data_IF_000794898220
#
_entry.id   IF_000794898220
#
_cell.length_a   1.000
_cell.length_b   1.000
_cell.length_c   1.000
_cell.angle_alpha   90.00
_cell.angle_beta   90.00
_cell.angle_gamma   90.00
#
_symmetry.space_group_name_H-M   'P 1'
#
loop_
_entity.id
_entity.type
_entity.pdbx_description
1 polymer ?
#
# COMPACT_ATOMS: atom_id res chain seq x y z
N UNK A 1 -18.17 11.40 6.42
CA UNK A 1 -17.92 10.43 5.58
C UNK A 1 -16.42 10.03 5.04
N UNK A 2 -15.91 11.16 4.96
CA UNK A 2 -14.24 10.95 4.44
C UNK A 2 -13.63 10.30 5.65
N UNK A 3 -13.97 10.25 7.02
CA UNK A 3 -12.95 9.65 8.09
C UNK A 3 -12.94 8.50 7.75
N UNK A 4 -14.00 7.81 7.84
CA UNK A 4 -14.10 5.89 7.91
C UNK A 4 -13.12 5.73 6.38
N UNK A 5 -13.07 5.93 5.54
CA UNK A 5 -12.50 6.27 4.38
C UNK A 5 -10.81 6.46 4.81
N UNK A 6 -10.53 7.36 5.72
CA UNK A 6 -9.60 7.81 5.94
C UNK A 6 -8.80 6.88 7.11
N UNK A 7 -9.69 6.55 8.02
CA UNK A 7 -9.02 4.85 8.41
C UNK A 7 -8.72 3.69 7.80
N UNK A 8 -9.58 3.75 6.80
CA UNK A 8 -9.52 2.04 5.76
C UNK A 8 -8.26 2.10 5.33
N UNK A 9 -8.25 3.74 4.45
CA UNK A 9 -6.70 3.88 3.95
C UNK A 9 -5.65 3.73 4.76
N UNK A 10 -5.65 4.44 5.87
CA UNK A 10 -4.38 4.25 6.87
C UNK A 10 -4.05 2.51 6.91
N UNK A 11 -5.11 1.97 7.42
CA UNK A 11 -4.75 0.67 6.96
C UNK A 11 -4.64 -0.13 6.27
N UNK A 12 -4.84 0.06 5.18
CA UNK A 12 -4.27 -0.67 4.04
C UNK A 12 -2.55 0.11 3.74
N UNK A 13 -2.43 1.06 3.51
CA UNK A 13 -0.90 1.54 4.25
C UNK A 13 -0.24 0.97 4.88
N UNK A 14 -0.87 0.42 5.97
CA UNK A 14 -0.06 -0.52 7.07
C UNK A 14 -0.04 -2.13 7.02
N UNK A 15 -0.78 -2.42 5.87
CA UNK A 15 -0.97 -4.01 5.43
C UNK A 15 0.00 -3.34 4.54
N UNK A 16 0.30 -3.04 3.30
CA UNK A 16 1.22 -3.13 2.42
C UNK A 16 2.70 -3.10 2.69
N UNK A 17 2.65 -1.85 4.05
CA UNK A 17 4.16 -2.15 4.64
C UNK A 17 4.12 -3.28 5.35
N UNK A 18 3.83 -4.18 5.70
CA UNK A 18 3.68 -5.10 6.38
C UNK A 18 4.01 -6.30 5.45
N UNK A 19 3.38 -6.65 4.54
CA UNK A 19 3.34 -7.69 3.38
C UNK A 19 4.86 -6.86 2.91
N UNK A 20 5.42 -6.14 2.27
CA UNK A 20 6.42 -5.50 2.15
C UNK A 20 7.64 -6.12 2.40
N UNK A 21 7.30 -5.75 3.65
CA UNK A 21 8.79 -5.81 4.96
C UNK A 21 8.85 -7.90 4.97
N UNK A 22 7.84 -8.35 4.68
CA UNK A 22 7.59 -9.76 5.02
C UNK A 22 7.95 -10.43 3.41
N UNK A 23 8.34 -9.79 2.83
CA UNK A 23 9.37 -10.11 1.64
C UNK A 23 10.53 -9.74 1.42
N UNK A 24 10.72 -8.79 2.48
CA UNK A 24 12.41 -8.38 2.57
C UNK A 24 12.90 -7.47 1.56
N UNK A 25 11.47 -6.71 1.38
CA UNK A 25 12.12 -5.63 0.40
C UNK A 25 11.74 -4.24 0.86
N UNK A 26 12.66 -3.44 0.60
CA UNK A 26 12.90 -2.08 0.90
C UNK A 26 11.53 -1.55 0.16
N UNK A 27 11.59 0.23 0.71
CA UNK A 27 10.15 0.98 -0.04
C UNK A 27 11.02 1.33 -1.76
N UNK A 28 12.13 1.30 -1.78
CA UNK A 28 12.66 1.69 -2.98
C UNK A 28 12.87 0.26 -3.97
N UNK A 29 13.30 -0.78 -3.36
CA UNK A 29 12.43 -1.86 -4.09
C UNK A 29 11.46 -2.36 -4.47
N UNK A 30 10.48 -2.18 -3.99
CA UNK A 30 8.76 -2.22 -3.82
C UNK A 30 8.22 -1.46 -4.77
N UNK A 31 9.24 0.05 -5.11
CA UNK A 31 8.77 0.78 -6.01
C UNK A 31 9.07 1.03 -7.45
N UNK A 32 10.28 0.05 -7.23
CA UNK A 32 10.59 -0.45 -8.44
C UNK A 32 9.73 -0.99 -9.26
N UNK A 33 9.81 -2.47 -8.17
CA UNK A 33 8.77 -3.60 -8.65
C UNK A 33 7.17 -2.94 -9.26
N UNK A 34 6.97 -1.80 -8.54
CA UNK A 34 5.50 -1.58 -8.90
C UNK A 34 5.74 -0.42 -10.61
N UNK A 35 6.83 0.04 -10.73
CA UNK A 35 6.88 1.33 -11.48
C UNK A 35 6.40 2.18 -11.24
N UNK A 36 6.64 2.64 -9.78
CA UNK A 36 6.51 3.91 -9.08
C UNK A 36 7.24 4.54 -8.45
N UNK A 37 7.12 6.17 -7.60
CA UNK A 37 8.35 6.59 -7.10
C UNK A 37 8.45 5.92 -5.36
N UNK A 38 9.63 5.51 -5.24
CA UNK A 38 9.36 5.53 -3.85
C UNK A 38 8.88 6.47 -3.07
N UNK A 39 9.08 7.60 -3.12
CA UNK A 39 7.96 8.88 -2.54
C UNK A 39 6.44 8.41 -2.44
N UNK A 40 5.84 7.82 -3.86
CA UNK A 40 4.63 7.41 -3.61
C UNK A 40 4.45 5.83 -3.18
N UNK A 41 5.64 5.31 -2.58
CA UNK A 41 5.22 4.05 -1.95
C UNK A 41 5.43 4.46 -0.33
N UNK A 42 6.07 5.05 0.09
CA UNK A 42 6.24 6.08 1.36
C UNK A 42 5.06 6.70 1.49
N UNK A 43 4.05 7.48 0.72
CA UNK A 43 3.08 8.34 1.01
C UNK A 43 1.88 7.19 1.40
N UNK A 44 1.55 6.13 0.73
CA UNK A 44 0.76 5.56 0.98
C UNK A 44 1.20 4.61 1.81
N UNK A 45 2.19 4.05 2.21
CA UNK A 45 2.77 3.38 3.80
C UNK A 45 2.31 4.32 4.98
N UNK A 46 2.45 5.72 4.95
CA UNK A 46 2.51 6.67 5.65
C UNK A 46 0.93 6.93 6.27
N UNK A 47 0.63 6.91 4.90
CA UNK A 47 -1.07 7.62 4.74
C UNK A 47 -1.75 8.47 6.38
N UNK A 48 -1.28 9.17 6.46
CA UNK A 48 -1.61 10.22 8.03
C UNK A 48 -2.88 10.83 7.30
N UNK A 49 -3.75 11.07 8.41
CA UNK A 49 -5.09 11.49 7.90
C UNK A 49 -5.15 12.60 7.28
N UNK A 50 -4.22 13.63 7.23
CA UNK A 50 -4.12 14.89 6.61
C UNK A 50 -4.01 14.91 5.45
N UNK A 51 -3.28 13.55 4.56
CA UNK A 51 -3.16 13.71 3.57
C UNK A 51 -2.99 12.05 2.66
N UNK A 52 -4.08 11.61 2.68
CA UNK A 52 -4.27 10.62 2.47
C UNK A 52 -4.04 10.53 0.80
N UNK A 53 -3.17 9.33 0.56
CA UNK A 53 -3.12 9.34 -1.07
C UNK A 53 -4.05 7.84 -1.40
N UNK A 54 -4.76 7.98 -2.33
CA UNK A 54 -5.76 6.67 -2.86
C UNK A 54 -4.76 6.00 -3.98
N UNK A 55 -5.46 4.82 -3.81
CA UNK A 55 -4.80 4.05 -4.85
C UNK A 55 -5.49 3.59 -6.30
N UNK A 56 -5.30 3.34 -7.35
CA UNK A 56 -5.94 2.75 -7.95
C UNK A 56 -6.02 0.90 -8.14
N UNK A 57 -6.90 0.89 -8.91
CA UNK A 57 -7.51 -0.61 -8.52
C UNK A 57 -6.21 -1.43 -9.00
N UNK A 58 -5.95 -0.81 -10.59
CA UNK A 58 -4.76 -1.62 -11.11
C UNK A 58 -3.59 -1.74 -10.21
N UNK A 59 -3.18 -0.66 -9.43
CA UNK A 59 -2.10 -0.58 -8.83
C UNK A 59 -2.39 -1.47 -7.75
N UNK A 60 -3.60 -1.31 -7.22
CA UNK A 60 -3.29 -2.59 -6.20
C UNK A 60 -3.38 -3.94 -6.44
N UNK A 61 -3.42 -4.32 -7.71
CA UNK A 61 -3.21 -5.54 -8.09
C UNK A 61 -1.89 -6.06 -8.81
N UNK A 62 -1.56 -4.85 -8.97
CA UNK A 62 -0.14 -4.93 -9.21
C UNK A 62 0.76 -5.34 -7.85
N UNK A 63 0.40 -4.74 -6.50
CA UNK A 63 1.44 -4.71 -5.62
C UNK A 63 0.80 -5.40 -5.12
N UNK A 64 -0.51 -6.84 -4.73
CA UNK A 64 -0.58 -7.76 -4.43
C UNK A 64 -0.28 -8.78 -5.19
N UNK A 65 0.49 -8.95 -6.78
CA UNK A 65 1.21 -9.69 -7.41
C UNK A 65 2.33 -9.59 -7.08
N UNK A 66 3.04 -8.46 -6.55
CA UNK A 66 4.36 -8.32 -6.60
C UNK A 66 4.50 -8.78 -4.85
N UNK A 67 3.49 -8.54 -4.22
CA UNK A 67 3.84 -8.61 -2.84
C UNK A 67 3.41 -10.64 -2.55
N UNK A 68 3.15 -11.24 -3.82
CA UNK A 68 2.47 -12.59 -3.73
C UNK A 68 1.73 -12.68 -2.55
N UNK A 69 0.86 -11.90 -2.41
CA UNK A 69 -0.34 -12.37 -1.81
C UNK A 69 -1.87 -11.60 -2.51
N UNK A 70 -3.23 -12.19 -1.90
CA UNK A 70 -4.32 -12.05 -2.62
C UNK A 70 -4.96 -10.46 -2.68
N UNK A 71 -5.13 -10.01 -3.41
CA UNK A 71 -5.76 -8.33 -3.16
C UNK A 71 -6.70 -8.68 -1.39
N UNK A 72 -7.55 -9.55 -1.56
CA UNK A 72 -8.25 -10.15 0.10
C UNK A 72 -6.92 -9.74 1.07
N UNK A 73 -5.81 -10.06 1.01
CA UNK A 73 -5.33 -10.01 2.04
C UNK A 73 -5.04 -8.71 2.51
N UNK A 74 -4.83 -7.60 1.33
CA UNK A 74 -4.55 -6.04 1.80
C UNK A 74 -5.76 -5.07 2.41
N UNK A 75 -7.17 -6.09 2.61
CA UNK A 75 -8.32 -5.36 2.84
C UNK A 75 -8.57 -5.87 4.48
N UNK A 76 -8.04 -7.37 5.15
CA UNK A 76 -8.23 -8.36 6.00
C UNK A 76 -7.62 -8.55 6.71
N UNK A 77 -8.00 -9.15 7.89
CA UNK A 77 -6.51 -10.11 8.63
C UNK A 77 -6.50 -11.37 8.25
#
# INVERSE_FOLDING_TARGET
MREDYTERFRILGLRIAYYRKMRGMTQEQFAEAIGRSVSFVSQIEANNAAEVKGVSLETLFLMSEKLGISMARLFED
#
